data_IF_633870547739
#
_entry.id   IF_633870547739
#
_cell.length_a   1.000
_cell.length_b   1.000
_cell.length_c   1.000
_cell.angle_alpha   90.00
_cell.angle_beta   90.00
_cell.angle_gamma   90.00
#
_symmetry.space_group_name_H-M   'P 1'
#
loop_
_entity.id
_entity.type
_entity.pdbx_description
1 polymer ?
#
# COMPACT_ATOMS: atom_id res chain seq x y z
N UNK A 1 -7.23 -39.37 0.26
CA UNK A 1 -6.46 -38.22 -0.26
C UNK A 1 -8.17 -36.88 -0.03
N UNK A 2 -9.00 -37.36 0.53
CA UNK A 2 -10.38 -36.48 0.38
C UNK A 2 -10.21 -35.47 2.00
N UNK A 3 -10.10 -36.62 2.98
CA UNK A 3 -9.93 -35.54 4.14
C UNK A 3 -9.00 -34.34 4.64
N UNK A 4 -8.18 -34.17 3.90
CA UNK A 4 -6.58 -33.46 4.38
C UNK A 4 -7.08 -32.51 3.17
N UNK A 5 -7.68 -32.20 2.32
CA UNK A 5 -8.30 -30.83 1.39
C UNK A 5 -9.07 -30.45 2.47
N UNK A 6 -10.47 -31.62 2.87
CA UNK A 6 -11.48 -30.82 3.67
C UNK A 6 -10.72 -29.87 4.72
N UNK A 7 -10.15 -30.75 5.97
CA UNK A 7 -9.70 -29.69 6.76
C UNK A 7 -8.73 -28.27 6.49
N UNK A 8 -8.22 -29.13 5.23
CA UNK A 8 -7.46 -27.47 5.13
C UNK A 8 -8.34 -26.21 4.52
N UNK A 9 -9.66 -26.60 3.98
CA UNK A 9 -10.35 -26.14 3.29
C UNK A 9 -11.13 -25.43 4.54
N UNK A 10 -11.36 -26.34 5.50
CA UNK A 10 -12.24 -26.04 6.50
C UNK A 10 -11.38 -24.88 7.18
N UNK A 11 -10.06 -25.34 7.72
CA UNK A 11 -9.31 -24.67 8.29
C UNK A 11 -9.12 -23.31 7.60
N UNK A 12 -8.62 -23.20 6.53
CA UNK A 12 -8.65 -21.54 5.35
C UNK A 12 -9.85 -20.89 5.61
N UNK A 13 -11.03 -21.79 5.57
CA UNK A 13 -12.16 -20.61 5.16
C UNK A 13 -12.66 -19.74 6.64
N UNK A 14 -12.23 -20.84 7.67
CA UNK A 14 -12.49 -20.26 9.70
C UNK A 14 -11.17 -18.97 9.34
N UNK A 15 -9.97 -19.33 9.06
CA UNK A 15 -9.42 -18.29 9.62
C UNK A 15 -9.47 -16.82 8.64
N UNK A 16 -9.97 -17.02 7.25
CA UNK A 16 -10.21 -15.98 6.42
C UNK A 16 -11.36 -15.25 7.02
N UNK A 17 -12.71 -16.13 7.62
CA UNK A 17 -14.01 -15.56 8.33
C UNK A 17 -13.94 -14.71 9.43
N UNK A 18 -12.80 -15.63 10.29
CA UNK A 18 -12.94 -14.97 11.97
C UNK A 18 -11.50 -13.79 11.50
N UNK A 19 -10.61 -14.10 10.78
CA UNK A 19 -9.80 -12.31 10.25
C UNK A 19 -10.37 -11.53 9.70
N UNK A 20 -11.44 -11.47 8.83
CA UNK A 20 -12.17 -10.45 8.26
C UNK A 20 -13.10 -9.90 8.87
N UNK A 21 -13.67 -10.65 10.25
CA UNK A 21 -14.85 -10.20 11.26
C UNK A 21 -13.60 -9.17 12.43
N UNK A 22 -12.57 -9.28 12.31
CA UNK A 22 -11.66 -8.68 13.24
C UNK A 22 -11.22 -7.11 12.95
N UNK A 23 -11.14 -7.25 11.40
CA UNK A 23 -10.99 -6.79 10.55
C UNK A 23 -11.89 -5.22 10.18
N UNK A 24 -12.89 -5.65 10.16
CA UNK A 24 -14.33 -4.79 9.85
C UNK A 24 -15.06 -4.78 11.04
N UNK A 25 -14.58 -5.21 11.97
CA UNK A 25 -15.51 -4.48 13.62
C UNK A 25 -14.95 -3.96 14.60
N UNK A 26 -13.45 -3.68 13.98
CA UNK A 26 -12.41 -3.13 15.19
C UNK A 26 -11.87 -1.90 14.37
N UNK A 27 -11.29 -0.68 15.75
CA UNK A 27 -10.54 0.45 14.88
C UNK A 27 -9.16 0.16 14.88
N UNK A 28 -8.87 1.12 13.93
CA UNK A 28 -7.33 1.07 13.91
C UNK A 28 -6.42 0.72 15.43
N UNK A 29 -6.89 1.58 16.18
CA UNK A 29 -5.89 1.91 17.04
C UNK A 29 -5.80 0.14 17.97
N UNK A 30 -7.42 -0.52 18.04
CA UNK A 30 -7.44 -1.77 18.35
C UNK A 30 -6.39 -2.93 17.77
N UNK A 31 -6.49 -2.50 16.18
CA UNK A 31 -6.14 -3.75 15.32
C UNK A 31 -4.30 -3.74 15.15
N UNK A 32 -4.06 -2.54 16.08
CA UNK A 32 -2.58 -1.80 16.05
C UNK A 32 -1.56 -2.68 17.53
N UNK A 33 -2.52 -2.62 17.82
CA UNK A 33 -2.37 -3.61 19.57
C UNK A 33 -2.26 -5.15 19.54
N UNK A 34 -3.20 -5.66 18.58
CA UNK A 34 -3.82 -6.97 18.08
C UNK A 34 -2.49 -7.44 17.78
N UNK A 35 -1.58 -6.48 16.45
CA UNK A 35 -1.47 -7.49 15.79
C UNK A 35 0.54 -7.06 16.87
N UNK A 36 0.58 -6.53 17.49
CA UNK A 36 1.99 -6.20 18.46
C UNK A 36 1.61 -7.62 19.30
N UNK A 37 0.79 -7.97 19.65
CA UNK A 37 0.32 -8.73 21.13
C UNK A 37 0.93 -10.33 20.11
N UNK A 38 -0.01 -10.32 18.55
CA UNK A 38 0.18 -11.39 17.88
C UNK A 38 1.55 -11.60 17.70
N UNK A 39 2.75 -10.59 17.32
CA UNK A 39 3.93 -10.87 16.98
C UNK A 39 4.52 -11.46 18.34
N UNK A 40 3.92 -10.71 19.59
CA UNK A 40 5.11 -11.28 20.72
C UNK A 40 5.07 -12.65 20.70
N UNK A 41 3.18 -12.89 20.77
CA UNK A 41 3.10 -14.46 20.95
C UNK A 41 3.41 -15.65 19.91
N UNK A 42 3.37 -15.14 18.98
CA UNK A 42 3.28 -16.44 17.47
C UNK A 42 4.96 -16.29 17.12
N UNK A 43 5.83 -15.52 16.88
CA UNK A 43 7.10 -14.77 16.78
C UNK A 43 6.44 -14.81 15.24
N UNK A 44 5.77 -14.13 14.88
CA UNK A 44 5.61 -14.43 13.23
C UNK A 44 4.71 -12.97 12.96
N UNK A 45 5.24 -11.93 12.12
CA UNK A 45 4.14 -11.11 12.02
C UNK A 45 2.67 -11.71 11.29
N UNK A 46 1.72 -10.57 11.50
CA UNK A 46 0.29 -11.02 10.90
C UNK A 46 0.60 -11.05 9.24
N UNK A 47 1.24 -10.00 8.37
CA UNK A 47 1.62 -10.09 7.30
C UNK A 47 2.67 -11.99 6.77
N UNK A 48 3.68 -12.45 7.63
CA UNK A 48 3.41 -13.65 7.74
C UNK A 48 2.73 -14.74 7.58
N UNK A 49 2.06 -14.77 9.00
CA UNK A 49 0.58 -15.37 8.80
C UNK A 49 -0.12 -15.13 7.60
N UNK A 50 -0.49 -14.18 7.25
CA UNK A 50 -1.52 -14.38 5.82
C UNK A 50 -1.16 -14.36 4.57
N UNK A 51 0.56 -14.51 4.55
CA UNK A 51 1.73 -15.12 3.15
C UNK A 51 1.52 -16.81 3.32
N UNK A 52 1.17 -17.20 4.51
CA UNK A 52 1.31 -19.05 4.25
C UNK A 52 -0.35 -19.33 4.37
N UNK A 53 -1.40 -18.66 4.73
CA UNK A 53 -2.50 -19.06 4.41
C UNK A 53 -3.17 -18.47 3.19
N UNK A 54 -2.53 -17.66 2.34
CA UNK A 54 -3.39 -17.15 1.82
C UNK A 54 -2.64 -16.45 0.63
N UNK A 55 -2.87 -17.01 -1.30
CA UNK A 55 -2.50 -16.23 -2.46
C UNK A 55 -3.28 -15.46 -3.07
N UNK A 56 -2.75 -14.90 -4.64
CA UNK A 56 -3.48 -14.39 -5.18
C UNK A 56 -4.23 -12.88 -4.80
N UNK A 57 -4.65 -12.19 -5.12
CA UNK A 57 -5.73 -11.19 -4.91
C UNK A 57 -5.93 -10.64 -3.80
N UNK A 58 -6.76 -12.00 -2.98
CA UNK A 58 -6.88 -11.68 -1.74
C UNK A 58 -6.24 -11.58 -1.34
N UNK A 59 -4.48 -12.32 -0.58
CA UNK A 59 -3.74 -11.76 -0.28
C UNK A 59 -3.11 -10.71 -0.15
N UNK A 60 -3.19 -9.80 -1.63
CA UNK A 60 -2.89 -8.54 -1.82
C UNK A 60 -3.70 -7.73 -1.18
N UNK A 61 -5.05 -7.89 -1.23
CA UNK A 61 -5.91 -7.00 -0.47
C UNK A 61 -6.10 -6.83 0.92
N UNK A 62 -5.45 -8.03 1.72
CA UNK A 62 -5.68 -7.83 3.49
C UNK A 62 -4.09 -7.54 3.64
N UNK A 63 -2.64 -7.85 3.36
CA UNK A 63 -1.69 -7.16 3.25
C UNK A 63 -1.57 -5.61 3.09
N UNK A 64 -2.96 -4.81 2.32
CA UNK A 64 -2.84 -3.54 1.82
C UNK A 64 -3.83 -2.74 2.93
N UNK A 65 -4.49 -3.55 3.72
CA UNK A 65 -5.69 -2.92 4.71
C UNK A 65 -4.08 -3.49 6.38
N UNK A 66 -3.47 -4.71 6.40
CA UNK A 66 -2.44 -4.31 7.60
C UNK A 66 -1.46 -3.39 7.69
N UNK A 67 -0.58 -3.68 6.12
CA UNK A 67 -0.32 -2.14 6.00
C UNK A 67 -0.24 -1.21 6.57
N UNK A 68 -1.45 -0.71 6.13
CA UNK A 68 -2.13 0.49 6.04
C UNK A 68 -2.70 1.02 7.37
N UNK A 69 -3.15 -0.14 8.00
CA UNK A 69 -3.52 0.11 9.37
C UNK A 69 -1.82 0.40 10.32
N UNK A 70 -1.22 -0.50 10.08
CA UNK A 70 -0.10 -0.28 10.88
C UNK A 70 1.17 1.16 10.67
N UNK A 71 1.00 1.37 9.45
CA UNK A 71 1.74 2.30 9.41
C UNK A 71 1.23 3.37 7.73
N UNK A 72 0.39 3.83 7.92
CA UNK A 72 -0.32 4.47 6.60
C UNK A 72 0.71 5.31 5.88
N UNK A 73 1.54 6.20 6.16
CA UNK A 73 2.12 6.87 6.03
C UNK A 73 3.32 6.36 4.76
N UNK A 74 3.70 5.40 5.31
CA UNK A 74 4.90 4.15 4.58
C UNK A 74 4.26 3.36 3.98
N UNK A 75 3.14 3.33 3.91
CA UNK A 75 1.97 2.60 3.08
C UNK A 75 1.85 2.97 1.81
N UNK A 76 1.44 4.32 1.97
CA UNK A 76 1.12 5.17 0.77
C UNK A 76 2.67 5.11 -0.04
N UNK A 77 3.80 5.80 0.70
CA UNK A 77 5.09 6.08 0.24
C UNK A 77 5.44 4.74 -0.81
N UNK A 78 5.16 3.77 -0.17
CA UNK A 78 5.54 2.48 -1.08
C UNK A 78 4.56 2.71 -2.26
N UNK A 79 3.12 2.89 -2.20
CA UNK A 79 2.40 2.91 -3.11
C UNK A 79 3.14 3.82 -4.53
N UNK A 80 3.25 5.13 -3.75
CA UNK A 80 3.67 5.91 -4.75
C UNK A 80 5.13 5.65 -5.35
N UNK A 81 5.65 5.20 -4.79
CA UNK A 81 7.31 4.39 -5.09
C UNK A 81 6.88 3.35 -6.21
N UNK A 82 6.05 2.60 -6.00
CA UNK A 82 5.36 1.41 -7.40
C UNK A 82 4.94 1.58 -8.14
N UNK A 83 4.04 2.88 -8.01
CA UNK A 83 3.40 3.90 -9.20
C UNK A 83 4.40 4.39 -10.29
N UNK A 84 5.12 4.61 -9.84
CA UNK A 84 6.59 5.50 -10.82
C UNK A 84 8.18 4.52 -10.65
N UNK A 85 8.04 3.53 -9.99
CA UNK A 85 8.95 2.29 -10.49
C UNK A 85 9.22 1.26 -11.84
N UNK A 86 9.48 1.73 -12.91
CA UNK A 86 9.40 1.37 -14.22
C UNK A 86 9.73 1.94 -15.57
N UNK A 87 9.80 1.32 -16.47
CA UNK A 87 9.40 1.71 -17.84
C UNK A 87 7.99 2.58 -18.14
N UNK A 88 8.02 3.32 -17.51
CA UNK A 88 6.50 3.79 -17.28
C UNK A 88 5.57 4.34 -15.90
N UNK A 89 4.68 4.99 -15.92
CA UNK A 89 4.21 5.63 -14.68
C UNK A 89 2.35 4.52 -14.65
N UNK A 90 2.40 4.00 -13.36
CA UNK A 90 0.59 3.77 -13.51
C UNK A 90 0.18 5.19 -12.59
N UNK A 91 0.30 6.23 -13.68
CA UNK A 91 -0.79 7.26 -13.70
C UNK A 91 -1.77 7.25 -13.20
N UNK A 92 -2.99 6.28 -13.27
CA UNK A 92 -4.00 5.88 -12.16
C UNK A 92 -3.87 5.96 -10.95
N UNK A 93 -2.83 4.81 -10.46
CA UNK A 93 -2.67 4.36 -9.13
C UNK A 93 -1.83 6.35 -8.30
N UNK A 94 -1.06 6.95 -8.78
CA UNK A 94 0.08 7.71 -8.25
C UNK A 94 -1.53 9.16 -8.45
N UNK A 95 -2.07 9.54 -9.85
CA UNK A 95 -3.22 10.66 -9.10
C UNK A 95 -3.89 9.76 -8.31
N UNK A 96 -4.66 8.91 -7.95
CA UNK A 96 -5.69 8.81 -7.18
C UNK A 96 -5.01 8.88 -5.73
N UNK A 97 -3.67 8.29 -5.15
CA UNK A 97 -2.92 8.69 -3.76
C UNK A 97 -2.83 10.09 -3.69
N UNK A 98 -2.38 10.59 -4.84
CA UNK A 98 -2.06 12.38 -4.61
C UNK A 98 -3.80 13.63 -4.24
N UNK A 99 -4.76 13.05 -5.10
CA UNK A 99 -6.00 13.47 -4.93
C UNK A 99 -6.67 12.97 -3.53
N UNK A 100 -6.57 11.50 -3.16
CA UNK A 100 -6.91 11.52 -2.33
C UNK A 100 -6.57 11.57 -0.63
N UNK A 101 -4.96 12.06 -0.51
CA UNK A 101 -4.25 12.14 0.40
C UNK A 101 -3.85 13.48 0.79
N UNK A 102 -3.82 15.06 -0.66
CA UNK A 102 -3.27 15.96 -0.46
C UNK A 102 -3.67 16.62 1.01
N UNK A 103 -5.05 16.51 1.14
CA UNK A 103 -5.20 17.27 2.10
C UNK A 103 -5.24 16.58 3.50
N UNK A 104 -4.99 15.38 3.44
CA UNK A 104 -5.13 14.43 4.86
C UNK A 104 -4.07 14.06 5.41
N UNK A 105 -2.79 13.72 4.90
CA UNK A 105 -1.59 13.63 5.19
C UNK A 105 -0.63 13.21 4.56
N UNK A 106 -0.34 14.19 3.31
CA UNK A 106 0.58 14.05 2.57
C UNK A 106 2.17 14.76 2.93
N UNK A 107 2.03 15.58 4.07
CA UNK A 107 3.19 16.02 4.53
C UNK A 107 3.79 14.46 5.04
N UNK A 108 3.14 13.65 6.07
CA UNK A 108 3.30 12.46 6.54
C UNK A 108 4.11 11.46 5.63
N UNK A 109 3.02 11.66 4.66
CA UNK A 109 3.52 10.70 3.20
C UNK A 109 5.06 11.02 2.79
N UNK A 110 5.25 12.28 2.39
CA UNK A 110 6.44 12.84 1.93
C UNK A 110 7.39 12.78 2.75
N UNK A 111 7.51 13.03 4.23
CA UNK A 111 8.74 12.44 5.10
C UNK A 111 9.03 10.91 5.17
N UNK A 112 7.90 10.25 4.77
CA UNK A 112 7.92 9.02 5.41
C UNK A 112 8.99 8.54 3.68
N UNK A 113 8.05 9.01 2.53
CA UNK A 113 8.88 8.58 0.99
C UNK A 113 10.05 9.08 1.34
N UNK A 114 10.56 10.37 1.71
CA UNK A 114 11.92 11.00 1.55
C UNK A 114 12.77 9.84 2.19
N UNK A 115 12.78 9.19 3.79
CA UNK A 115 12.93 8.47 4.47
C UNK A 115 13.51 7.46 4.53
N UNK A 116 12.66 6.81 3.19
CA UNK A 116 12.59 5.58 2.55
C UNK A 116 13.41 4.93 1.44
N UNK A 117 13.33 6.51 0.66
CA UNK A 117 14.07 6.53 -0.94
C UNK A 117 14.97 7.68 -0.85
N UNK A 118 15.14 8.06 0.33
CA UNK A 118 16.37 9.05 -0.04
C UNK A 118 16.18 10.37 -0.54
N UNK A 119 15.13 10.88 -1.20
CA UNK A 119 14.63 11.70 -2.34
C UNK A 119 13.23 12.39 -1.80
N UNK A 120 13.01 13.47 -2.21
CA UNK A 120 11.71 14.07 -2.27
C UNK A 120 10.79 13.44 -2.89
N UNK A 121 9.61 13.58 -2.79
CA UNK A 121 8.76 12.93 -3.82
C UNK A 121 8.54 14.01 -5.14
N UNK A 122 8.35 15.08 -4.98
CA UNK A 122 8.32 16.06 -6.01
C UNK A 122 9.75 15.91 -6.80
N UNK A 123 10.97 15.88 -6.37
CA UNK A 123 12.41 15.32 -6.98
C UNK A 123 11.90 14.28 -7.88
N UNK A 124 11.16 13.13 -7.50
CA UNK A 124 10.90 11.32 -8.09
C UNK A 124 9.97 12.04 -9.32
N UNK A 125 9.15 12.82 -8.85
CA UNK A 125 8.04 13.14 -10.04
C UNK A 125 8.38 13.59 -11.25
N UNK A 126 9.48 14.86 -10.38
CA UNK A 126 10.14 15.67 -11.83
C UNK A 126 11.09 14.07 -13.22
N UNK A 127 11.99 13.59 -11.96
CA UNK A 127 12.66 12.90 -13.28
C UNK A 127 11.93 11.75 -13.55
N UNK A 128 10.42 11.10 -13.07
CA UNK A 128 10.01 10.10 -13.76
C UNK A 128 9.17 10.88 -15.29
N UNK A 129 8.74 12.30 -14.88
CA UNK A 129 8.38 12.62 -16.01
C UNK A 129 9.58 13.44 -17.02
N UNK A 130 10.54 13.52 -16.86
CA UNK A 130 11.81 13.77 -17.72
C UNK A 130 11.92 12.43 -18.40
N UNK A 131 11.46 10.81 -17.79
CA UNK A 131 12.34 9.73 -18.30
C UNK A 131 10.66 9.48 -19.10
N UNK A 132 9.21 9.82 -19.42
CA UNK A 132 8.32 9.82 -19.95
C UNK A 132 8.32 10.83 -21.22
N UNK A 133 8.94 11.91 -21.07
CA UNK A 133 8.86 12.79 -22.51
C UNK A 133 10.13 12.21 -23.21
N UNK A 134 10.90 11.48 -23.11
CA UNK A 134 11.75 10.92 -24.09
C UNK A 134 10.66 9.84 -24.71
N UNK A 135 9.93 8.96 -24.41
CA UNK A 135 9.17 7.74 -24.68
C UNK A 135 7.48 8.33 -25.47
N UNK A 136 7.12 9.16 -25.00
CA UNK A 136 5.33 9.13 -25.27
C UNK A 136 5.34 11.06 -24.55
N UNK A 137 5.36 11.67 -25.96
CA UNK A 137 4.62 12.80 -26.21
C UNK A 137 3.09 12.65 -27.63
N UNK A 138 1.98 13.94 -26.74
CA UNK A 138 1.74 14.59 -26.01
C UNK A 138 0.63 14.89 -25.51
N UNK A 139 0.31 13.76 -25.01
CA UNK A 139 -1.17 13.73 -24.11
C UNK A 139 -0.70 13.67 -22.41
N UNK A 140 0.10 13.33 -21.72
CA UNK A 140 0.69 13.03 -20.42
C UNK A 140 1.00 14.91 -19.30
N UNK A 141 1.27 15.62 -20.56
CA UNK A 141 1.87 16.40 -19.95
C UNK A 141 0.94 17.59 -18.51
N UNK A 142 -0.29 17.72 -19.55
CA UNK A 142 -1.21 18.34 -18.65
C UNK A 142 -1.73 17.48 -17.56
N UNK A 143 -1.54 16.12 -17.39
CA UNK A 143 -1.82 15.04 -16.10
C UNK A 143 -0.78 15.20 -15.49
N UNK A 144 0.54 14.88 -15.43
CA UNK A 144 1.42 15.56 -14.80
C UNK A 144 1.57 16.84 -14.46
N UNK A 145 1.70 17.94 -15.18
CA UNK A 145 1.62 18.86 -14.45
C UNK A 145 0.53 19.26 -13.18
N UNK A 146 -0.72 18.72 -13.34
CA UNK A 146 -1.96 18.92 -12.12
C UNK A 146 -0.84 18.13 -10.90
N UNK A 147 -0.77 17.00 -10.97
CA UNK A 147 -0.29 16.40 -9.90
C UNK A 147 0.88 16.53 -9.46
N UNK A 148 1.74 17.58 -10.29
CA UNK A 148 3.05 17.96 -9.37
C UNK A 148 2.70 19.08 -8.70
N UNK A 149 2.14 20.19 -9.40
CA UNK A 149 1.44 21.49 -8.87
C UNK A 149 0.20 21.07 -7.37
N UNK A 150 -0.44 19.87 -7.19
CA UNK A 150 -0.89 19.62 -6.28
C UNK A 150 0.17 18.60 -4.67
N UNK A 151 1.29 18.32 -5.46
CA UNK A 151 2.27 17.73 -4.30
C UNK A 151 3.39 19.15 -3.94
N UNK A 152 3.38 20.20 -4.85
CA UNK A 152 4.12 21.62 -4.40
C UNK A 152 2.99 21.93 -3.65
N UNK A 153 2.01 22.59 -3.60
CA UNK A 153 1.16 23.01 -2.89
C UNK A 153 0.29 22.50 -1.50
N UNK A 154 0.52 20.67 -1.38
CA UNK A 154 -0.04 19.87 -0.50
C UNK A 154 0.88 20.26 0.46
#
# INVERSE_FOLDING_TARGET
MVGILELTLFWVLNFRSRFNEILISRSNAHLRAVFEEYEKMSKNTVEEALKKEMSGDLLRSFLSIVRCIQNKPAYFAKTLNRSMKGLGTDDKSLSRVIITRCEIDMVQIKTAFAAEYGKSLAEWIKGTSDRLIVVQRPLDEKRFASVTTIVQFS
#
